data_IF_511613667052
#
_entry.id   IF_511613667052
#
_cell.length_a   1.000
_cell.length_b   1.000
_cell.length_c   1.000
_cell.angle_alpha   90.00
_cell.angle_beta   90.00
_cell.angle_gamma   90.00
#
_symmetry.space_group_name_H-M   'P 1'
#
loop_
_entity.id
_entity.type
_entity.pdbx_description
1 polymer ?
#
# COMPACT_ATOMS: atom_id res chain seq x y z
N UNK A 1 -16.82 17.83 3.52
CA UNK A 1 -15.57 18.76 2.19
C UNK A 1 -14.72 19.52 3.04
N UNK A 2 -15.24 20.52 3.62
CA UNK A 2 -14.38 21.66 4.39
C UNK A 2 -13.21 21.02 5.49
N UNK A 3 -13.48 20.74 6.56
CA UNK A 3 -12.77 19.88 7.24
C UNK A 3 -11.74 19.08 7.14
N UNK A 4 -12.64 18.04 5.31
CA UNK A 4 -11.15 17.22 4.86
C UNK A 4 -10.16 18.02 4.39
N UNK A 5 -10.14 18.98 3.56
CA UNK A 5 -9.16 20.36 2.89
C UNK A 5 -8.63 20.65 3.75
N UNK A 6 -8.86 21.01 5.38
CA UNK A 6 -7.93 21.25 6.11
C UNK A 6 -7.14 20.64 7.02
N UNK A 7 -8.27 19.09 6.63
CA UNK A 7 -7.06 18.36 7.65
C UNK A 7 -5.94 17.56 7.01
N UNK A 8 -5.89 17.61 5.72
CA UNK A 8 -5.36 17.83 4.60
C UNK A 8 -3.95 18.60 4.87
N UNK A 9 -4.67 19.96 4.66
CA UNK A 9 -3.83 21.23 3.71
C UNK A 9 -2.97 21.71 5.17
N UNK A 10 -3.96 22.23 6.43
CA UNK A 10 -3.56 22.91 7.59
C UNK A 10 -4.41 24.05 7.53
N UNK A 11 -4.81 24.45 6.42
CA UNK A 11 -5.39 26.14 6.52
C UNK A 11 -7.04 25.30 5.91
N UNK A 12 -8.14 26.44 6.28
CA UNK A 12 -8.69 26.85 5.90
C UNK A 12 -9.24 27.18 4.46
N UNK A 13 -10.02 26.78 3.64
CA UNK A 13 -10.40 26.92 2.05
C UNK A 13 -10.33 28.47 1.80
N UNK A 14 -11.51 29.32 2.89
CA UNK A 14 -12.13 30.44 2.72
C UNK A 14 -11.51 31.13 4.53
N UNK A 15 -11.09 31.93 4.71
CA UNK A 15 -10.84 33.06 5.43
C UNK A 15 -11.35 34.39 5.21
N UNK A 16 -11.74 34.74 6.39
CA UNK A 16 -12.36 36.47 6.69
C UNK A 16 -12.77 36.77 8.01
N UNK A 17 -12.33 37.96 8.28
CA UNK A 17 -12.00 38.89 9.32
C UNK A 17 -13.64 38.65 10.39
N UNK A 18 -14.32 38.74 9.79
CA UNK A 18 -16.00 38.27 9.89
C UNK A 18 -16.77 36.96 9.47
N UNK A 19 -17.71 36.34 10.02
CA UNK A 19 -18.47 35.45 9.40
C UNK A 19 -19.29 35.64 8.27
N UNK A 20 -19.56 36.95 8.42
CA UNK A 20 -19.95 37.37 6.96
C UNK A 20 -19.42 37.32 6.05
N UNK A 21 -18.12 37.50 5.78
CA UNK A 21 -16.98 37.69 4.60
C UNK A 21 -16.91 36.02 4.34
N UNK A 22 -16.83 35.44 5.46
CA UNK A 22 -16.81 33.75 5.20
C UNK A 22 -18.19 33.51 4.47
N UNK A 23 -19.17 33.66 4.90
CA UNK A 23 -20.22 33.41 3.81
C UNK A 23 -20.52 33.22 2.68
N UNK A 24 -20.22 35.04 2.40
CA UNK A 24 -19.93 35.07 0.86
C UNK A 24 -19.43 34.41 -0.17
N UNK A 25 -17.95 34.42 1.05
CA UNK A 25 -16.66 33.25 0.15
C UNK A 25 -17.39 31.64 -0.19
N UNK A 26 -18.06 31.49 0.76
CA UNK A 26 -18.90 30.20 0.18
C UNK A 26 -19.94 29.94 -0.39
N UNK A 27 -20.30 30.99 -1.42
CA UNK A 27 -21.48 31.49 -2.31
C UNK A 27 -20.46 31.75 -3.75
N UNK A 28 -19.24 32.58 -3.53
CA UNK A 28 -18.63 32.59 -4.67
C UNK A 28 -17.66 32.30 -5.52
N UNK A 29 -16.88 32.09 -4.28
CA UNK A 29 -15.54 31.31 -4.17
C UNK A 29 -15.72 29.54 -4.58
N UNK A 30 -14.94 29.15 -4.78
CA UNK A 30 -14.67 27.85 -4.74
C UNK A 30 -13.36 27.02 -4.40
N UNK A 31 -13.69 26.04 -3.72
CA UNK A 31 -12.46 25.68 -2.48
C UNK A 31 -11.39 24.72 -4.06
N UNK A 32 -9.84 24.93 -3.52
CA UNK A 32 -9.11 24.81 -4.30
C UNK A 32 -8.45 23.50 -4.32
N UNK A 33 -8.07 22.68 -5.10
CA UNK A 33 -7.03 21.69 -5.46
C UNK A 33 -6.42 21.52 -3.67
N UNK A 34 -6.31 20.30 -2.88
CA UNK A 34 -5.80 20.08 -1.70
C UNK A 34 -4.07 20.34 -2.10
N UNK A 35 -3.74 19.61 -3.67
CA UNK A 35 -2.63 19.69 -4.10
C UNK A 35 -2.04 20.85 -4.57
N UNK A 36 -3.07 21.72 -4.44
CA UNK A 36 -2.53 23.21 -4.77
C UNK A 36 -1.64 24.12 -3.22
N UNK A 37 -1.72 23.34 -2.58
CA UNK A 37 -1.25 23.84 -0.99
C UNK A 37 -0.32 22.72 -0.50
N UNK A 38 -0.74 21.68 -0.65
CA UNK A 38 0.15 20.43 -0.41
C UNK A 38 0.85 19.93 -1.58
N UNK A 39 2.05 19.90 -2.20
CA UNK A 39 2.71 19.16 -3.51
C UNK A 39 2.63 17.51 -2.57
N UNK A 40 2.59 16.97 -3.11
CA UNK A 40 2.64 15.27 -3.17
C UNK A 40 1.12 14.67 -2.97
N UNK A 41 0.24 15.65 -2.77
CA UNK A 41 -1.37 14.69 -2.90
C UNK A 41 -1.71 14.28 -3.87
N UNK A 42 -2.35 12.98 -4.29
CA UNK A 42 -2.72 12.23 -5.50
C UNK A 42 -3.75 13.55 -6.50
N UNK A 43 -4.24 13.15 -7.15
CA UNK A 43 -5.52 14.01 -8.07
C UNK A 43 -6.60 13.21 -7.59
N UNK A 44 -6.48 11.70 -7.14
CA UNK A 44 -7.72 11.41 -6.39
C UNK A 44 -8.12 11.73 -5.23
N UNK A 45 -7.00 12.18 -4.21
CA UNK A 45 -7.47 13.12 -3.26
C UNK A 45 -8.51 13.92 -3.74
N UNK A 46 -7.77 14.64 -4.99
CA UNK A 46 -8.14 16.31 -5.13
C UNK A 46 -9.58 16.28 -5.49
N UNK A 47 -9.82 15.35 -6.38
CA UNK A 47 -11.28 15.01 -7.06
C UNK A 47 -12.26 14.37 -5.60
N UNK A 48 -11.79 14.37 -4.72
CA UNK A 48 -12.77 13.31 -3.40
C UNK A 48 -13.09 14.95 -2.98
N UNK A 49 -11.86 15.84 -2.72
CA UNK A 49 -12.27 17.11 -1.84
C UNK A 49 -13.17 17.79 -2.48
N UNK A 50 -13.06 17.86 -4.39
CA UNK A 50 -13.60 18.67 -4.67
C UNK A 50 -15.02 18.20 -5.15
N UNK A 51 -15.31 16.98 -5.23
CA UNK A 51 -16.27 16.71 -5.00
C UNK A 51 -17.17 17.02 -4.03
N UNK A 52 -17.11 16.35 -2.71
CA UNK A 52 -17.69 16.74 -1.39
C UNK A 52 -17.71 18.68 -0.88
N UNK A 53 -17.06 19.14 -1.97
CA UNK A 53 -17.34 20.57 -1.51
C UNK A 53 -18.05 21.71 -3.10
N UNK A 54 -18.35 20.48 -4.35
CA UNK A 54 -19.08 21.24 -5.04
C UNK A 54 -20.27 22.06 -4.72
N UNK A 55 -20.29 23.05 -5.39
CA UNK A 55 -21.76 24.09 -5.40
C UNK A 55 -22.86 23.42 -6.11
N UNK A 56 -22.83 22.47 -6.42
CA UNK A 56 -23.77 21.75 -7.17
C UNK A 56 -24.20 20.56 -5.92
N UNK A 57 -25.21 20.64 -5.42
CA UNK A 57 -24.99 19.34 -4.76
C UNK A 57 -25.67 18.17 -4.95
N UNK A 58 -25.94 17.82 -6.45
CA UNK A 58 -25.73 16.51 -6.69
C UNK A 58 -24.84 16.02 -7.39
N UNK A 59 -23.44 16.88 -7.38
CA UNK A 59 -22.12 16.68 -7.56
C UNK A 59 -21.26 15.80 -6.24
N UNK A 60 -22.11 16.06 -5.42
CA UNK A 60 -21.56 15.80 -3.97
C UNK A 60 -21.79 14.23 -3.84
N UNK A 61 -21.20 13.28 -2.64
CA UNK A 61 -21.44 11.96 -2.42
C UNK A 61 -23.12 12.16 -1.76
N UNK A 62 -23.76 11.33 -2.21
CA UNK A 62 -25.41 11.66 -1.74
C UNK A 62 -25.03 11.35 -0.06
N UNK A 63 -24.77 10.80 0.53
CA UNK A 63 -24.40 11.04 2.17
C UNK A 63 -23.13 10.80 2.40
N UNK A 64 -23.05 10.64 3.81
CA UNK A 64 -21.94 10.29 4.32
C UNK A 64 -21.05 8.93 4.27
N UNK A 65 -21.86 7.81 4.25
CA UNK A 65 -21.69 6.51 3.84
C UNK A 65 -21.06 6.63 2.55
N UNK A 66 -21.55 7.42 1.62
CA UNK A 66 -20.86 7.09 0.00
C UNK A 66 -19.72 7.57 0.02
N UNK A 67 -19.50 9.15 0.86
CA UNK A 67 -17.97 9.43 1.20
C UNK A 67 -17.24 8.99 1.92
N UNK A 68 -17.14 8.06 3.03
CA UNK A 68 -16.45 7.46 3.70
C UNK A 68 -16.11 5.86 2.60
N UNK A 69 -16.99 5.54 2.02
CA UNK A 69 -16.56 4.70 1.03
C UNK A 69 -15.80 4.56 -0.29
N UNK A 70 -16.00 5.83 -0.65
CA UNK A 70 -14.82 6.44 -1.38
C UNK A 70 -13.46 7.10 -1.25
N UNK A 71 -13.30 7.49 0.48
CA UNK A 71 -12.05 7.45 1.06
C UNK A 71 -11.43 6.42 1.36
N UNK A 72 -11.83 5.04 1.89
CA UNK A 72 -11.56 3.90 2.03
C UNK A 72 -10.67 3.23 0.72
N UNK A 73 -11.37 3.30 -0.08
CA UNK A 73 -10.71 2.82 -1.63
C UNK A 73 -9.98 3.79 -1.74
N UNK A 74 -9.84 4.87 -1.70
CA UNK A 74 -8.68 5.77 -2.13
C UNK A 74 -7.54 5.24 -0.87
N UNK A 75 -7.50 5.20 0.13
CA UNK A 75 -6.82 5.25 1.40
C UNK A 75 -6.20 3.50 1.07
N UNK A 76 -6.65 2.59 0.38
CA UNK A 76 -6.55 1.27 0.50
C UNK A 76 -5.54 1.70 -1.08
N UNK A 77 -6.04 2.12 -1.74
CA UNK A 77 -4.93 2.53 -3.01
C UNK A 77 -3.66 3.11 -2.94
N UNK A 78 -3.79 4.12 -2.36
CA UNK A 78 -2.36 4.46 -1.31
C UNK A 78 -1.96 3.79 -0.72
N UNK A 79 -1.95 3.12 0.10
CA UNK A 79 -1.27 1.56 0.99
C UNK A 79 -2.21 0.31 0.77
N UNK A 80 -1.72 -0.42 0.19
CA UNK A 80 -2.88 -1.79 0.05
C UNK A 80 -2.10 -2.39 1.64
N UNK A 81 -1.03 -2.16 2.41
CA UNK A 81 -0.84 -2.93 3.54
C UNK A 81 -1.81 -2.54 4.48
N UNK A 82 -2.52 -1.45 4.98
CA UNK A 82 -3.01 -1.07 5.77
C UNK A 82 -4.28 -2.02 5.94
N UNK A 83 -5.00 -3.19 4.78
CA UNK A 83 -6.22 -3.48 5.43
C UNK A 83 -5.75 -4.94 5.62
N UNK A 84 -4.56 -5.63 5.91
CA UNK A 84 -3.85 -6.23 6.75
C UNK A 84 -4.18 -6.32 8.32
N UNK A 85 -5.40 -6.40 8.55
CA UNK A 85 -5.97 -6.75 9.91
C UNK A 85 -4.98 -7.47 10.46
N UNK A 86 -3.96 -7.21 11.14
CA UNK A 86 -3.37 -7.95 11.74
C UNK A 86 -4.46 -9.54 12.76
N UNK A 87 -4.19 -10.41 11.83
CA UNK A 87 -4.72 -11.57 12.34
C UNK A 87 -4.40 -12.23 13.95
N UNK A 88 -3.61 -10.85 14.80
CA UNK A 88 -3.56 -10.96 16.16
C UNK A 88 -4.25 -10.91 17.16
N UNK A 89 -5.30 -10.62 16.95
CA UNK A 89 -5.91 -10.19 17.90
C UNK A 89 -7.51 -10.88 18.34
N UNK A 90 -7.62 -12.29 18.31
CA UNK A 90 -8.70 -13.31 18.50
C UNK A 90 -7.76 -14.66 18.63
N UNK A 91 -6.42 -14.79 18.30
CA UNK A 91 -5.99 -16.19 18.33
C UNK A 91 -5.72 -16.82 19.76
N UNK A 92 -6.30 -17.82 20.60
CA UNK A 92 -5.30 -17.73 21.95
C UNK A 92 -4.03 -18.11 21.60
N UNK A 93 -3.32 -18.08 22.63
CA UNK A 93 -1.93 -18.71 22.52
C UNK A 93 -1.74 -19.84 22.53
N UNK A 94 -1.23 -20.56 21.19
CA UNK A 94 -0.52 -21.90 20.39
C UNK A 94 -0.14 -22.39 22.11
N UNK A 95 -0.62 -23.45 22.19
CA UNK A 95 0.42 -24.06 23.43
C UNK A 95 1.94 -24.89 22.91
N UNK A 96 2.81 -24.16 23.15
CA UNK A 96 3.91 -24.32 22.82
C UNK A 96 4.30 -25.89 23.85
N UNK A 97 4.10 -26.74 22.56
CA UNK A 97 4.10 -28.19 23.41
C UNK A 97 5.66 -28.61 23.39
N UNK A 98 6.56 -28.43 24.94
CA UNK A 98 7.85 -28.32 25.02
C UNK A 98 8.05 -29.49 24.26
N UNK A 99 9.69 -29.30 23.69
CA UNK A 99 10.23 -30.88 23.12
C UNK A 99 10.88 -31.51 24.04
N UNK A 100 10.36 -32.61 24.30
CA UNK A 100 10.09 -33.69 24.85
C UNK A 100 11.80 -33.78 24.97
N UNK A 101 11.97 -34.40 26.66
CA UNK A 101 13.15 -34.84 27.52
C UNK A 101 13.72 -35.85 26.35
N UNK A 102 14.95 -36.03 25.91
CA UNK A 102 15.20 -37.05 25.08
C UNK A 102 15.98 -38.03 26.20
N UNK A 103 15.02 -38.75 26.32
CA UNK A 103 16.00 -39.93 27.21
C UNK A 103 16.86 -40.57 26.26
N UNK A 104 18.10 -40.70 26.74
CA UNK A 104 19.32 -41.38 26.02
C UNK A 104 19.73 -42.27 25.59
N UNK A 105 20.34 -42.26 24.49
CA UNK A 105 20.62 -43.56 23.07
C UNK A 105 21.98 -43.51 23.61
N UNK A 106 23.33 -44.11 24.23
CA UNK A 106 24.43 -44.03 23.94
C UNK A 106 24.50 -45.23 23.24
N UNK A 107 25.32 -45.58 22.27
CA UNK A 107 26.39 -46.42 21.06
C UNK A 107 27.33 -45.49 20.32
N UNK A 108 28.55 -45.42 20.86
CA UNK A 108 29.61 -46.51 20.70
C UNK A 108 30.09 -46.40 18.99
N UNK A 109 31.53 -45.63 18.97
CA UNK A 109 32.14 -45.77 17.94
C UNK A 109 32.52 -46.70 16.64
N UNK A 110 32.71 -46.06 15.15
CA UNK A 110 33.67 -46.40 14.59
C UNK A 110 33.80 -45.56 13.36
N UNK A 111 35.39 -45.31 13.09
CA UNK A 111 36.38 -45.16 11.63
C UNK A 111 35.94 -44.19 10.80
N UNK A 112 36.00 -42.96 10.53
CA UNK A 112 37.44 -42.99 9.87
C UNK A 112 37.15 -42.94 8.34
N UNK A 113 37.91 -41.57 7.69
CA UNK A 113 38.35 -41.25 6.13
C UNK A 113 37.09 -41.81 5.06
N UNK A 114 36.57 -41.21 4.44
CA UNK A 114 36.01 -41.03 2.65
C UNK A 114 35.69 -39.54 2.46
N UNK A 115 36.63 -38.87 1.73
CA UNK A 115 36.52 -37.95 1.03
C UNK A 115 35.16 -38.16 -0.16
N UNK A 116 34.16 -37.30 0.29
CA UNK A 116 33.55 -37.23 -1.40
C UNK A 116 33.73 -36.38 -2.08
N UNK A 117 34.34 -36.48 -3.11
CA UNK A 117 34.93 -36.18 -4.53
C UNK A 117 33.55 -35.67 -5.07
N UNK A 118 33.29 -34.15 -5.95
CA UNK A 118 32.22 -33.75 -6.21
C UNK A 118 32.35 -33.68 -7.70
N UNK A 119 32.47 -34.13 -8.99
CA UNK A 119 32.15 -34.55 -9.95
C UNK A 119 32.03 -32.88 -10.99
N UNK A 120 32.99 -32.37 -11.53
CA UNK A 120 33.01 -31.18 -12.45
C UNK A 120 32.70 -31.47 -13.69
N UNK A 121 31.59 -31.08 -14.46
CA UNK A 121 30.99 -31.49 -15.38
C UNK A 121 32.07 -30.04 -16.40
N UNK A 122 32.63 -30.93 -16.94
CA UNK A 122 33.22 -30.21 -18.44
C UNK A 122 32.56 -29.97 -19.74
N UNK A 123 32.42 -28.99 -20.00
CA UNK A 123 32.50 -28.47 -21.58
C UNK A 123 33.33 -29.05 -22.60
N UNK A 124 33.00 -29.33 -23.02
CA UNK A 124 33.62 -29.80 -24.66
C UNK A 124 33.05 -30.05 -26.27
N UNK A 125 33.22 -28.84 -26.82
CA UNK A 125 32.84 -29.16 -28.34
C UNK A 125 32.62 -29.88 -29.06
N UNK A 126 32.08 -30.02 -29.91
CA UNK A 126 32.85 -30.41 -31.65
C UNK A 126 31.84 -30.21 -32.96
N UNK A 127 32.64 -29.77 -33.68
CA UNK A 127 32.40 -28.64 -34.80
C UNK A 127 32.16 -29.39 -36.24
N UNK A 128 31.40 -28.52 -37.50
CA UNK A 128 31.68 -28.95 -38.53
C UNK A 128 30.61 -29.73 -39.37
N UNK A 129 30.02 -28.88 -40.48
CA UNK A 129 30.42 -28.41 -41.52
C UNK A 129 29.16 -27.63 -42.46
N UNK A 130 29.52 -26.40 -42.91
CA UNK A 130 29.87 -25.79 -44.13
C UNK A 130 29.32 -26.39 -45.39
N UNK A 131 27.89 -25.60 -46.41
CA UNK A 131 28.15 -25.35 -47.33
C UNK A 131 27.12 -24.55 -47.36
N UNK A 132 26.90 -23.26 -48.28
CA UNK A 132 26.38 -23.03 -50.06
C UNK A 132 25.38 -23.43 -49.79
N UNK A 133 24.06 -22.71 -50.73
CA UNK A 133 24.46 -21.10 -51.70
C UNK A 133 22.98 -21.07 -51.91
N UNK A 134 22.57 -20.11 -52.30
CA UNK A 134 22.35 -19.06 -53.14
C UNK A 134 20.42 -19.64 -53.90
N UNK A 135 19.61 -18.85 -53.65
CA UNK A 135 18.02 -18.60 -53.87
C UNK A 135 17.93 -17.10 -54.14
#
# INVERSE_FOLDING_TARGET
GIVLFEILTGEKPYQGEDPVQVAIKHVNERVPAPSTLKPGLSVEIDRLVLSATDIDPDKRPRDAVILLEKLRELSEKLDPRKRQLSLELDLPPLAIKEPGKKDGAKRLRRDKDREVEIPKNQEAAVKKEKSSSIG
#
